data_IF_015961302447
#
_entry.id   IF_015961302447
#
_cell.length_a   1.000
_cell.length_b   1.000
_cell.length_c   1.000
_cell.angle_alpha   90.00
_cell.angle_beta   90.00
_cell.angle_gamma   90.00
#
_symmetry.space_group_name_H-M   'P 1'
#
loop_
_entity.id
_entity.type
_entity.pdbx_description
1 polymer ?
#
# COMPACT_ATOMS: atom_id res chain seq x y z
N UNK A 1 36.05 -7.76 -11.27
CA UNK A 1 35.22 -7.56 -9.46
C UNK A 1 33.66 -6.94 -9.99
N UNK A 2 32.61 -7.20 -9.16
CA UNK A 2 31.03 -6.96 -10.10
C UNK A 2 30.88 -5.77 -8.90
N UNK A 3 31.25 -4.80 -8.92
CA UNK A 3 30.59 -3.75 -8.10
C UNK A 3 28.92 -3.90 -7.94
N UNK A 4 28.17 -4.52 -7.32
CA UNK A 4 26.95 -5.08 -6.94
C UNK A 4 26.54 -3.50 -7.14
N UNK A 5 25.43 -2.77 -7.63
CA UNK A 5 24.64 -1.65 -7.53
C UNK A 5 24.14 -1.60 -6.27
N UNK A 6 24.73 -1.45 -5.01
CA UNK A 6 23.85 -1.55 -3.61
C UNK A 6 22.65 -0.64 -4.02
N UNK A 7 22.25 0.22 -4.44
CA UNK A 7 21.66 1.05 -4.60
C UNK A 7 19.96 -0.11 -4.58
N UNK A 8 20.24 -1.25 -5.37
CA UNK A 8 19.30 -1.98 -5.69
C UNK A 8 19.50 -3.50 -4.69
N UNK A 9 20.53 -3.58 -3.79
CA UNK A 9 20.11 -4.48 -2.56
C UNK A 9 19.49 -4.17 -1.91
N UNK A 10 18.23 -5.53 -1.43
CA UNK A 10 17.20 -5.52 -1.07
C UNK A 10 17.82 -5.30 0.57
N UNK A 11 19.04 -5.65 1.32
CA UNK A 11 19.44 -5.22 2.73
C UNK A 11 19.77 -3.93 2.39
N UNK A 12 20.47 -3.08 1.15
CA UNK A 12 20.30 -1.72 1.38
C UNK A 12 19.15 -1.07 1.45
N UNK A 13 18.01 -1.14 0.31
CA UNK A 13 16.62 -0.94 0.24
C UNK A 13 15.94 -1.46 2.18
N UNK A 14 16.31 -2.32 2.27
CA UNK A 14 15.59 -2.62 3.80
C UNK A 14 16.32 -1.57 5.27
N UNK A 15 17.79 -1.20 5.16
CA UNK A 15 18.03 -0.10 5.63
C UNK A 15 17.32 1.10 5.59
N UNK A 16 17.03 1.68 4.13
CA UNK A 16 16.27 3.14 4.37
C UNK A 16 15.43 2.94 4.80
N UNK A 17 14.37 1.95 4.61
CA UNK A 17 12.89 1.66 4.79
C UNK A 17 13.14 1.50 6.64
N UNK A 18 13.62 1.30 7.29
CA UNK A 18 13.92 1.54 8.87
C UNK A 18 13.98 2.99 9.10
N UNK A 19 14.50 3.56 8.29
CA UNK A 19 14.65 4.95 8.43
C UNK A 19 13.56 6.01 8.13
N UNK A 20 12.36 5.56 7.67
CA UNK A 20 11.59 5.76 6.73
C UNK A 20 11.61 6.35 4.98
N UNK A 21 12.67 6.03 4.33
CA UNK A 21 13.15 6.41 3.52
C UNK A 21 13.17 5.13 2.22
N UNK A 22 13.11 5.69 0.87
CA UNK A 22 13.62 4.37 0.17
C UNK A 22 12.30 3.56 -0.30
N UNK A 23 11.22 4.15 0.15
CA UNK A 23 9.78 2.93 0.01
C UNK A 23 10.04 3.64 -2.05
N UNK A 24 10.25 4.28 -2.87
CA UNK A 24 10.03 4.12 -3.85
C UNK A 24 11.41 3.25 -4.61
N UNK A 25 11.88 2.86 -3.73
CA UNK A 25 12.93 1.32 -4.29
C UNK A 25 12.35 0.11 -4.27
N UNK A 26 11.04 0.10 -3.46
CA UNK A 26 10.33 -0.99 -3.20
C UNK A 26 9.70 -1.34 -4.38
N UNK A 27 9.96 -2.54 -5.20
CA UNK A 27 9.21 -3.10 -6.34
C UNK A 27 9.20 -4.44 -6.00
N UNK A 28 7.67 -5.53 -7.18
CA UNK A 28 7.72 -5.93 -7.15
C UNK A 28 8.90 -7.60 -7.39
N UNK A 29 9.36 -6.81 -7.37
CA UNK A 29 10.74 -7.81 -7.91
C UNK A 29 11.49 -7.92 -6.15
N UNK A 30 11.51 -6.95 -5.67
CA UNK A 30 11.85 -6.96 -4.11
C UNK A 30 11.25 -7.32 -2.93
N UNK A 31 9.73 -7.15 -3.66
CA UNK A 31 9.16 -6.69 -2.18
C UNK A 31 8.85 -8.08 -0.91
N UNK A 32 8.86 -9.30 -1.86
CA UNK A 32 9.31 -10.47 -1.10
C UNK A 32 10.62 -10.87 -0.16
N UNK A 33 11.31 -10.37 -0.41
CA UNK A 33 12.68 -10.23 0.08
C UNK A 33 12.50 -9.50 1.36
N UNK A 34 12.36 -8.29 1.22
CA UNK A 34 11.96 -7.17 2.23
C UNK A 34 11.11 -7.55 2.93
N UNK A 35 9.64 -8.11 2.79
CA UNK A 35 9.31 -9.07 3.79
C UNK A 35 9.94 -9.75 4.23
N UNK A 36 10.47 -10.94 4.03
CA UNK A 36 11.81 -12.22 4.85
C UNK A 36 12.20 -11.30 5.85
N UNK A 37 13.12 -10.25 4.94
CA UNK A 37 13.93 -9.53 6.23
C UNK A 37 13.47 -9.02 7.04
N UNK A 38 12.23 -8.28 7.07
CA UNK A 38 11.16 -7.48 8.07
C UNK A 38 10.93 -8.42 8.96
N UNK A 39 10.58 -10.09 8.72
CA UNK A 39 10.13 -10.90 9.41
C UNK A 39 11.42 -11.98 10.24
N UNK A 40 12.42 -11.70 10.10
CA UNK A 40 13.39 -12.15 10.64
C UNK A 40 13.88 -11.23 11.56
N UNK A 41 13.75 -9.49 11.28
CA UNK A 41 14.62 -8.58 12.22
C UNK A 41 13.14 -8.25 13.40
N UNK A 42 11.84 -9.23 12.98
CA UNK A 42 10.35 -8.65 13.84
C UNK A 42 10.23 -7.20 13.61
N UNK A 43 10.10 -6.87 12.53
CA UNK A 43 9.68 -5.38 11.95
C UNK A 43 8.55 -5.59 11.80
N UNK A 44 7.59 -5.70 12.79
CA UNK A 44 6.05 -6.27 12.22
C UNK A 44 5.11 -4.88 11.82
N UNK A 45 5.65 -3.83 11.49
CA UNK A 45 4.35 -3.15 11.16
C UNK A 45 5.05 -2.56 9.34
N UNK A 46 6.59 -2.75 9.47
CA UNK A 46 7.27 -2.62 8.11
C UNK A 46 6.77 -3.83 7.33
N UNK A 47 6.61 -4.82 7.89
CA UNK A 47 6.43 -6.14 7.21
C UNK A 47 4.98 -5.91 6.57
N UNK A 48 3.93 -5.72 7.48
CA UNK A 48 2.43 -5.23 7.54
C UNK A 48 2.44 -4.41 6.49
N UNK A 49 3.31 -3.45 5.86
CA UNK A 49 3.07 -2.18 5.24
C UNK A 49 3.74 -2.81 4.00
N UNK A 50 4.82 -3.75 3.79
CA UNK A 50 5.47 -4.51 2.68
C UNK A 50 4.06 -5.23 2.20
N UNK A 51 3.35 -5.79 2.90
CA UNK A 51 2.86 -7.18 2.69
C UNK A 51 1.00 -6.34 1.65
N UNK A 52 0.72 -5.33 1.91
CA UNK A 52 -0.30 -4.07 1.72
C UNK A 52 0.23 -3.63 0.41
N UNK A 53 2.08 -2.98 0.40
CA UNK A 53 2.17 -2.96 -0.79
C UNK A 53 1.75 -4.06 -1.86
N UNK A 54 2.49 -5.31 -1.43
CA UNK A 54 2.46 -6.70 -2.54
C UNK A 54 1.08 -6.97 -2.56
N UNK A 55 -0.01 -6.82 -1.68
CA UNK A 55 -1.55 -7.18 -1.82
C UNK A 55 -2.01 -7.21 -3.87
N UNK A 56 -2.40 -7.80 -4.47
CA UNK A 56 -2.77 -7.57 -5.30
C UNK A 56 -4.13 -6.39 -5.35
N UNK A 57 -4.04 -4.90 -6.42
CA UNK A 57 -5.01 -4.33 -6.05
C UNK A 57 -6.41 -5.04 -6.64
N UNK A 58 -7.57 -6.13 -5.73
CA UNK A 58 -8.05 -6.63 -5.62
C UNK A 58 -9.00 -5.56 -5.74
N UNK A 59 -9.60 -5.10 -6.93
CA UNK A 59 -10.69 -4.14 -7.35
C UNK A 59 -11.59 -4.65 -6.32
N UNK A 60 -12.13 -4.77 -5.30
CA UNK A 60 -12.99 -4.55 -4.66
C UNK A 60 -14.53 -4.02 -5.06
N UNK A 61 -14.31 -3.45 -6.32
CA UNK A 61 -15.67 -3.27 -6.69
C UNK A 61 -16.38 -4.46 -7.59
N UNK A 62 -16.04 -5.44 -7.37
CA UNK A 62 -16.70 -6.69 -7.84
C UNK A 62 -17.55 -7.50 -6.27
N UNK A 63 -17.98 -6.01 -5.75
CA UNK A 63 -18.97 -6.40 -5.05
C UNK A 63 -20.61 -5.77 -5.16
N UNK A 64 -21.71 -5.96 -5.44
CA UNK A 64 -22.84 -5.07 -5.30
C UNK A 64 -22.41 -3.72 -4.88
N UNK A 65 -21.94 -2.73 -5.84
CA UNK A 65 -21.41 -1.39 -4.81
C UNK A 65 -22.98 -1.03 -4.06
N UNK A 66 -22.54 -0.12 -2.63
CA UNK A 66 -23.65 0.69 -1.84
C UNK A 66 -24.39 1.70 -2.87
N UNK A 67 -24.93 1.71 -3.96
CA UNK A 67 -25.69 2.61 -4.61
C UNK A 67 -26.04 3.41 -3.15
N UNK A 68 -25.09 4.33 -2.83
CA UNK A 68 -25.57 5.30 -2.24
C UNK A 68 -26.18 6.33 -3.01
N UNK A 69 -28.19 5.66 -2.83
CA UNK A 69 -29.01 6.33 -3.24
C UNK A 69 -29.03 8.02 -3.20
N UNK A 70 -29.21 8.56 -4.04
CA UNK A 70 -29.23 10.26 -3.61
C UNK A 70 -29.91 10.25 -2.66
N UNK A 71 -29.35 10.73 -1.34
CA UNK A 71 -30.68 11.04 -0.72
C UNK A 71 -31.07 12.55 -1.04
N UNK A 72 -32.07 12.63 -2.03
CA UNK A 72 -32.48 13.40 -2.34
C UNK A 72 -34.04 13.96 -1.62
N UNK A 73 -33.70 13.99 -0.44
CA UNK A 73 -35.22 14.25 0.51
C UNK A 73 -34.90 15.51 1.02
N UNK A 74 -34.88 16.38 0.09
CA UNK A 74 -35.08 18.05 0.31
C UNK A 74 -35.39 18.80 -0.46
N UNK A 75 -36.53 18.88 -1.08
CA UNK A 75 -36.88 20.05 -2.07
C UNK A 75 -37.85 20.54 -0.44
N UNK A 76 -37.45 21.61 -0.52
CA UNK A 76 -38.45 22.46 0.43
C UNK A 76 -39.79 23.13 -0.45
N UNK A 77 -40.59 22.31 -0.80
CA UNK A 77 -41.67 22.91 -1.26
C UNK A 77 -42.55 23.87 -0.18
N UNK A 78 -42.14 25.53 -0.87
CA UNK A 78 -42.45 26.45 -0.80
C UNK A 78 -43.28 27.45 -1.98
N UNK A 79 -44.79 26.72 -1.42
CA UNK A 79 -45.64 27.41 -2.55
C UNK A 79 -46.64 27.96 -1.22
N UNK A 80 -46.51 28.95 -1.90
CA UNK A 80 -47.49 29.97 -1.39
C UNK A 80 -48.26 30.28 -2.13
N UNK A 81 -50.03 29.84 -2.27
CA UNK A 81 -51.31 30.35 -2.19
C UNK A 81 -52.40 29.60 -1.33
#
# INVERSE_FOLDING_TARGET
>A
MKAQNDSTDPQHIYRQLKLGLGHELVTDANVFELIALAQKDGHQLLETELREWQAPCSDSNDGPRPTMAPTRGFNKDNVKH
#
